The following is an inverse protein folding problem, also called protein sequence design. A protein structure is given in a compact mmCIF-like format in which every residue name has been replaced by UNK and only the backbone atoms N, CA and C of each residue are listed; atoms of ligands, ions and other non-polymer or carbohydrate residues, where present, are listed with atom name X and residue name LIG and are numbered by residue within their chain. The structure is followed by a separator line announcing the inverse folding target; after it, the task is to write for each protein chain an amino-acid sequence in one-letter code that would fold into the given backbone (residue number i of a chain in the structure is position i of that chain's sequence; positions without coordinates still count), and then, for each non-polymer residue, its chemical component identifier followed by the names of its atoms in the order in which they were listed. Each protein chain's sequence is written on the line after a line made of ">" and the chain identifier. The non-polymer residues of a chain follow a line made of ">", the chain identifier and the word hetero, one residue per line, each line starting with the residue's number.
data_IF_136560480151
#
_entry.id   IF_136560480151
#
_cell.length_a   1.000
_cell.length_b   1.000
_cell.length_c   1.000
_cell.angle_alpha   90.00
_cell.angle_beta   90.00
_cell.angle_gamma   90.00
#
_symmetry.space_group_name_H-M   'P 1'
#
loop_
_entity.id
_entity.type
_entity.pdbx_description
1 polymer ?
#
# COMPACT_ATOMS: atom_id res chain seq x y z
N UNK A 1 -14.67 -11.41 -13.43
CA UNK A 1 -13.18 -12.04 -12.13
C UNK A 1 -13.03 -10.71 -11.49
N UNK A 2 -12.67 -10.83 -10.51
CA UNK A 2 -12.77 -9.68 -9.37
C UNK A 2 -11.15 -9.01 -9.26
N UNK A 3 -11.14 -7.84 -10.12
CA UNK A 3 -9.85 -7.35 -10.27
C UNK A 3 -9.28 -6.73 -9.18
N UNK A 4 -8.01 -7.31 -7.99
CA UNK A 4 -7.67 -6.67 -7.28
C UNK A 4 -5.95 -5.91 -7.48
N UNK A 5 -6.25 -4.45 -7.05
CA UNK A 5 -5.68 -3.93 -7.09
C UNK A 5 -5.09 -3.11 -5.74
N UNK A 6 -3.53 -3.28 -6.09
CA UNK A 6 -2.49 -3.02 -4.63
C UNK A 6 -2.31 -1.22 -4.67
N UNK A 7 -2.65 -0.57 -3.54
CA UNK A 7 -2.17 1.02 -3.81
C UNK A 7 -0.91 0.97 -2.78
N UNK A 8 0.30 1.55 -2.70
CA UNK A 8 1.38 1.93 -1.60
C UNK A 8 1.25 3.17 -1.78
N UNK A 9 0.77 3.61 -0.54
CA UNK A 9 1.06 5.37 -0.12
C UNK A 9 2.12 5.49 0.46
N UNK A 10 2.70 7.20 0.00
CA UNK A 10 3.31 7.56 0.99
C UNK A 10 2.92 8.68 1.91
N UNK A 11 3.69 9.71 2.31
CA UNK A 11 2.68 10.32 3.11
C UNK A 11 1.16 11.12 2.62
N UNK A 12 0.76 11.10 3.68
CA UNK A 12 -0.63 12.19 4.34
C UNK A 12 -2.15 11.42 3.06
N UNK A 13 -1.86 9.53 2.68
CA UNK A 13 -3.02 8.80 2.53
C UNK A 13 -3.20 7.90 3.47
N UNK A 14 -4.38 8.22 4.13
CA UNK A 14 -4.66 6.86 5.13
C UNK A 14 -6.13 6.58 5.22
N UNK A 15 -6.78 7.05 4.13
CA UNK A 15 -8.20 6.61 4.09
C UNK A 15 -8.57 6.42 2.69
N UNK A 16 -9.20 5.45 2.08
CA UNK A 16 -10.15 5.60 0.48
C UNK A 16 -11.61 5.86 0.69
N UNK A 17 -12.03 6.95 0.36
CA UNK A 17 -13.25 7.42 0.68
C UNK A 17 -14.59 6.44 0.03
N UNK A 18 -15.08 5.79 0.45
CA UNK A 18 -15.74 4.80 -0.43
C UNK A 18 -15.88 3.52 -0.02
N UNK A 19 -14.58 3.22 0.18
CA UNK A 19 -14.43 1.79 0.60
C UNK A 19 -15.50 1.43 1.55
N UNK A 20 -15.95 0.07 1.27
CA UNK A 20 -16.68 -0.93 2.27
C UNK A 20 -15.84 -1.98 2.43
N UNK A 21 -16.20 -2.73 3.36
CA UNK A 21 -16.25 -4.16 4.06
C UNK A 21 -14.40 -4.53 4.42
N UNK A 22 -13.93 -3.31 5.19
CA UNK A 22 -12.68 -3.54 5.23
C UNK A 22 -12.27 -3.80 6.59
N UNK A 23 -10.92 -4.97 6.16
CA UNK A 23 -10.30 -5.56 7.11
C UNK A 23 -8.86 -5.32 6.72
N UNK A 24 -8.34 -5.85 8.05
CA UNK A 24 -6.80 -5.35 8.17
C UNK A 24 -5.88 -7.13 8.27
N UNK A 25 -4.93 -6.90 7.40
CA UNK A 25 -4.45 -8.51 7.45
C UNK A 25 -2.88 -8.28 7.78
N UNK A 26 -2.46 -8.94 8.57
CA UNK A 26 -0.62 -9.16 8.94
C UNK A 26 -0.13 -10.41 8.22
N UNK A 27 0.76 -9.90 7.30
CA UNK A 27 1.19 -10.87 6.16
C UNK A 27 2.84 -11.32 6.88
N UNK A 28 2.95 -12.53 7.05
CA UNK A 28 4.59 -12.82 6.92
C UNK A 28 5.21 -13.28 5.78
N UNK A 29 6.40 -12.80 5.45
CA UNK A 29 6.77 -12.50 4.42
C UNK A 29 7.85 -13.64 4.36
N UNK A 30 8.55 -14.16 3.43
CA UNK A 30 10.42 -14.53 3.32
C UNK A 30 11.80 -13.05 3.45
N UNK A 31 11.02 -12.37 3.80
CA UNK A 31 11.77 -10.86 3.38
C UNK A 31 12.11 -10.22 4.81
N UNK A 32 11.07 -10.53 5.93
CA UNK A 32 10.77 -10.32 6.85
C UNK A 32 9.42 -9.59 6.83
N UNK A 33 8.95 -8.36 7.89
CA UNK A 33 7.84 -7.99 8.09
C UNK A 33 7.62 -6.56 7.05
N UNK A 34 6.56 -6.50 6.43
CA UNK A 34 6.06 -5.27 5.61
C UNK A 34 5.93 -4.04 6.53
N UNK A 35 6.08 -2.68 5.63
CA UNK A 35 5.77 -1.67 6.69
C UNK A 35 4.75 -1.74 7.54
N UNK A 36 3.63 -2.04 7.41
CA UNK A 36 2.39 -2.41 8.10
C UNK A 36 1.56 -3.60 7.79
N UNK A 37 0.55 -3.48 8.73
CA UNK A 37 -0.64 -4.27 8.01
C UNK A 37 -1.20 -3.90 6.96
N UNK A 38 -1.51 -4.94 6.27
CA UNK A 38 -2.39 -4.79 5.12
C UNK A 38 -4.09 -4.17 5.26
N UNK A 39 -4.25 -3.29 5.02
CA UNK A 39 -5.62 -2.80 4.38
C UNK A 39 -6.50 -3.05 3.37
N UNK A 40 -7.45 -4.16 3.64
CA UNK A 40 -8.27 -4.80 2.42
C UNK A 40 -9.56 -4.26 2.44
N UNK A 41 -10.54 -3.56 1.47
CA UNK A 41 -11.44 -3.32 1.03
C UNK A 41 -12.29 -3.35 -0.38
N UNK A 42 -13.13 -2.99 -0.42
CA UNK A 42 -14.43 -2.78 -1.51
C UNK A 42 -15.06 -1.98 -1.98
N UNK A 43 -14.13 -1.43 -3.29
CA UNK A 43 -14.79 0.04 -3.69
C UNK A 43 -15.19 -0.44 -5.08
N UNK A 44 -16.68 -0.64 -5.39
CA UNK A 44 -17.80 -1.33 -6.17
C UNK A 44 -17.15 -2.62 -6.67
N UNK A 45 -16.91 -2.76 -7.81
CA UNK A 45 -16.37 -4.10 -7.89
C UNK A 45 -15.35 -4.51 -8.02
N UNK A 46 -14.19 -3.77 -7.22
CA UNK A 46 -12.79 -3.42 -7.22
C UNK A 46 -12.17 -3.81 -5.62
N UNK A 47 -11.80 -4.96 -5.64
CA UNK A 47 -10.95 -5.16 -4.54
C UNK A 47 -9.65 -4.28 -4.43
N UNK A 48 -9.57 -3.51 -2.87
CA UNK A 48 -8.59 -2.29 -3.09
C UNK A 48 -7.55 -3.52 -1.81
N UNK A 49 -6.26 -3.34 -1.84
CA UNK A 49 -5.51 -3.47 -0.70
C UNK A 49 -4.50 -2.70 -0.73
N UNK A 50 -4.74 -1.94 0.57
CA UNK A 50 -3.70 -0.76 0.44
C UNK A 50 -2.47 -1.22 1.18
N UNK A 51 -1.19 -0.42 1.64
CA UNK A 51 -0.28 -0.58 2.79
C UNK A 51 0.67 0.76 2.24
N UNK A 52 0.13 1.63 3.70
CA UNK A 52 1.24 2.70 4.02
C UNK A 52 2.71 2.31 4.10
N UNK A 53 3.60 2.88 3.05
CA UNK A 53 4.74 2.81 2.75
C UNK A 53 5.80 2.99 3.71
N UNK A 54 5.70 4.07 4.57
CA UNK A 54 6.41 4.18 5.72
C UNK A 54 5.96 3.66 6.88
N UNK A 55 4.84 3.16 7.12
CA UNK A 55 4.38 2.69 8.44
C UNK A 55 3.17 3.57 8.79
N UNK A 56 1.83 3.70 9.66
CA UNK A 56 1.31 3.86 10.03
C UNK A 56 1.97 5.06 11.42
N UNK A 57 1.83 6.15 11.26
CA UNK A 57 2.65 7.20 12.34
C UNK A 57 3.69 7.43 11.26
N UNK A 58 4.33 7.60 10.15
CA UNK A 58 5.04 7.56 9.77
C UNK A 58 6.91 7.36 9.94
N UNK A 59 6.98 5.70 10.56
CA UNK A 59 7.79 5.80 11.87
C UNK A 59 9.23 5.34 11.13
N UNK A 60 9.13 4.92 9.17
CA UNK A 60 10.05 4.26 8.69
C UNK A 60 10.91 5.17 7.83
N UNK A 61 11.86 5.75 7.64
CA UNK A 61 12.66 6.28 6.89
C UNK A 61 12.63 5.49 5.43
N UNK A 62 13.03 6.74 4.76
CA UNK A 62 12.93 5.58 3.03
C UNK A 62 14.01 4.61 2.87
N UNK A 63 15.46 4.87 3.59
CA UNK A 63 16.20 3.64 3.54
C UNK A 63 15.79 2.33 4.29
N UNK A 64 15.08 2.58 5.28
CA UNK A 64 14.60 1.80 5.84
C UNK A 64 13.76 0.56 5.63
N UNK A 65 12.76 1.34 4.27
CA UNK A 65 11.42 0.24 3.60
C UNK A 65 12.16 -0.87 3.64
N UNK A 66 10.82 -2.01 4.20
CA UNK A 66 11.18 -3.57 3.39
C UNK A 66 10.35 -3.46 2.33
N UNK A 67 11.18 -3.07 0.70
CA UNK A 67 10.65 -3.33 -0.20
C UNK A 67 9.73 -4.65 -0.68
N UNK A 68 10.84 -5.50 -0.33
CA UNK A 68 10.37 -6.66 -0.66
C UNK A 68 9.22 -7.34 -0.15
N UNK A 69 9.62 -7.16 1.04
CA UNK A 69 8.21 -8.07 2.09
C UNK A 69 7.11 -6.78 1.58
N UNK A 70 7.01 -5.91 1.70
CA UNK A 70 5.78 -4.76 0.88
C UNK A 70 4.80 -5.68 -0.31
N UNK A 71 5.64 -5.93 -1.52
CA UNK A 71 5.51 -6.23 -2.97
C UNK A 71 5.28 -7.41 -2.52
N UNK A 72 5.99 -8.42 -1.60
CA UNK A 72 5.92 -10.09 -1.68
C UNK A 72 4.31 -10.14 -0.84
N UNK A 73 4.10 -9.16 0.18
CA UNK A 73 2.65 -8.93 0.79
C UNK A 73 1.22 -8.74 -0.19
N UNK A 74 1.65 -7.90 -1.09
CA UNK A 74 0.75 -7.56 -2.39
C UNK A 74 0.76 -8.47 -2.89
N UNK A 75 1.80 -9.21 -3.49
CA UNK A 75 1.50 -10.70 -4.52
C UNK A 75 0.66 -11.51 -3.89
N UNK A 76 1.20 -12.17 -2.21
CA UNK A 76 0.32 -13.09 -1.39
C UNK A 76 -0.97 -12.92 -1.12
N UNK A 77 -1.68 -11.58 -1.54
CA UNK A 77 -3.01 -10.99 -1.30
C UNK A 77 -3.70 -11.42 -2.78
N UNK A 78 -2.84 -11.70 -3.37
CA UNK A 78 -3.55 -11.42 -5.19
C UNK A 78 -3.65 -10.24 -6.10
N UNK A 79 -2.94 -9.24 -5.44
CA UNK A 79 -2.80 -8.05 -6.48
C UNK A 79 -2.15 -8.44 -7.26
N UNK A 80 -2.88 -7.78 -8.27
CA UNK A 80 -2.68 -7.84 -9.96
C UNK A 80 -2.15 -7.11 -10.90
N UNK A 81 -2.42 -5.60 -10.06
CA UNK A 81 -2.16 -4.25 -10.66
C UNK A 81 -1.72 -3.29 -9.23
N UNK A 82 -0.59 -2.76 -9.18
CA UNK A 82 0.26 -2.36 -7.96
C UNK A 82 0.05 -0.81 -8.61
N UNK A 83 0.04 0.21 -7.86
CA UNK A 83 -0.20 1.61 -7.38
C UNK A 83 0.49 2.23 -6.62
N UNK A 84 1.36 3.17 -6.86
CA UNK A 84 2.77 3.31 -6.24
C UNK A 84 2.44 5.43 -6.08
N UNK A 85 1.58 5.64 -4.90
CA UNK A 85 1.71 7.38 -4.96
C UNK A 85 2.87 7.67 -3.62
N UNK A 86 3.42 8.71 -4.58
CA UNK A 86 4.90 9.41 -4.13
C UNK A 86 4.73 10.62 -3.37
N UNK A 87 5.17 11.88 -2.39
CA UNK A 87 5.24 12.81 -3.09
C UNK A 87 6.62 13.02 -3.19
N UNK A 88 6.93 14.20 -4.38
CA UNK A 88 8.22 14.61 -5.04
C UNK A 88 8.27 16.24 -4.96
N UNK A 89 9.60 16.63 -4.61
CA UNK A 89 10.00 17.97 -5.14
C UNK A 89 9.97 18.14 -6.77
N UNK A 90 9.42 19.27 -6.55
CA UNK A 90 9.30 19.77 -8.59
C UNK A 90 11.02 20.11 -8.76
N UNK A 91 11.44 19.82 -10.23
CA UNK A 91 12.61 20.76 -10.88
C UNK A 91 12.17 21.34 -11.72
N UNK A 92 11.19 21.93 -11.75
CA UNK A 92 10.39 22.88 -13.03
C UNK A 92 9.42 23.95 -12.74
N UNK A 93 9.62 25.09 -12.91
CA UNK A 93 8.73 26.02 -12.65
C UNK A 93 6.93 25.15 -12.85
N UNK A 94 6.92 24.88 -14.25
CA UNK A 94 5.47 24.50 -14.65
C UNK A 94 5.58 23.39 -13.97
N UNK A 95 5.73 22.34 -12.92
CA UNK A 95 5.06 21.35 -12.66
C UNK A 95 4.71 21.59 -10.80
#
# INVERSE_FOLDING_TARGET
>A
MSHTIGIIGGSGLYEIEGLKNIQEKKIKTPFGIPSDVFTIGQLKETTLVFLPRHGKGHLLSPSEINYRANVFGMKKLGVQTLLSLSSVGSMKEEI
#
